data_IF_647193100121
#
_entry.id   IF_647193100121
#
_cell.length_a   1.000
_cell.length_b   1.000
_cell.length_c   1.000
_cell.angle_alpha   90.00
_cell.angle_beta   90.00
_cell.angle_gamma   90.00
#
_symmetry.space_group_name_H-M   'P 1'
#
loop_
_entity.id
_entity.type
_entity.pdbx_description
1 polymer ?
#
# COMPACT_ATOMS: atom_id res chain seq x y z
N UNK A 1 -14.52 4.19 28.07
CA UNK A 1 -14.42 2.22 28.04
C UNK A 1 -13.61 3.19 26.10
N UNK A 2 -11.98 3.00 26.17
CA UNK A 2 -11.62 3.29 24.55
C UNK A 2 -12.02 1.96 23.99
N UNK A 3 -12.37 2.15 22.90
CA UNK A 3 -13.48 1.20 21.79
C UNK A 3 -12.54 0.54 21.08
N UNK A 4 -11.39 -0.08 21.69
CA UNK A 4 -10.58 -0.65 21.02
C UNK A 4 -10.94 -0.49 19.10
N UNK A 5 -9.79 0.24 18.84
CA UNK A 5 -9.88 0.26 17.64
C UNK A 5 -9.75 -1.14 16.79
N UNK A 6 -10.79 -1.51 15.56
CA UNK A 6 -11.04 -2.54 15.11
C UNK A 6 -9.27 -3.02 14.61
N UNK A 7 -8.46 -3.79 14.52
CA UNK A 7 -6.96 -4.21 13.87
C UNK A 7 -7.03 -4.77 12.72
N UNK A 8 -8.52 -4.58 11.96
CA UNK A 8 -8.47 -4.59 10.69
C UNK A 8 -8.07 -3.63 9.77
N UNK A 9 -8.62 -2.43 10.51
CA UNK A 9 -8.34 -0.81 10.13
C UNK A 9 -6.88 -0.05 9.98
N UNK A 10 -5.71 -0.81 11.57
CA UNK A 10 -4.89 -0.42 11.23
C UNK A 10 -3.93 -1.45 10.24
N UNK A 11 -4.23 -2.50 9.88
CA UNK A 11 -3.85 -3.87 9.06
C UNK A 11 -3.97 -2.95 7.92
N UNK A 12 -4.91 -2.26 7.37
CA UNK A 12 -5.23 -1.54 6.36
C UNK A 12 -4.43 -0.09 5.91
N UNK A 13 -4.29 0.61 6.56
CA UNK A 13 -3.64 1.60 6.75
C UNK A 13 -1.95 1.24 5.38
N UNK A 14 -1.42 0.42 7.15
CA UNK A 14 -0.06 -0.46 6.44
C UNK A 14 -0.26 -0.80 5.54
N UNK A 15 -1.44 -1.17 4.56
CA UNK A 15 -2.21 -2.33 3.49
C UNK A 15 -1.77 -0.85 2.44
N UNK A 16 -2.48 0.17 2.72
CA UNK A 16 -2.47 1.36 1.87
C UNK A 16 -1.24 1.78 1.47
N UNK A 17 -0.38 2.45 2.49
CA UNK A 17 1.01 2.03 2.38
C UNK A 17 1.83 1.14 1.37
N UNK A 18 1.55 0.03 1.69
CA UNK A 18 1.84 -1.25 1.11
C UNK A 18 0.85 -1.78 0.35
N UNK A 19 -0.19 -1.10 -0.57
CA UNK A 19 -0.79 -1.67 -1.77
C UNK A 19 0.39 -2.17 -2.54
N UNK A 20 1.25 -2.41 -2.12
CA UNK A 20 2.29 -3.35 -2.65
C UNK A 20 2.27 -4.73 -2.21
N UNK A 21 2.44 -4.72 -0.73
CA UNK A 21 2.99 -5.54 0.52
C UNK A 21 2.17 -6.18 1.52
N UNK A 22 0.85 -6.08 1.27
CA UNK A 22 0.09 -6.42 2.46
C UNK A 22 -1.45 -7.00 2.83
N UNK A 23 -1.31 -7.91 2.02
CA UNK A 23 -2.62 -8.92 1.60
C UNK A 23 -2.53 -9.22 3.04
N UNK A 24 -3.21 -8.73 4.01
CA UNK A 24 -3.17 -9.39 5.96
C UNK A 24 -4.66 -10.08 5.53
N UNK A 25 -4.82 -10.97 6.28
CA UNK A 25 -6.09 -11.84 6.44
C UNK A 25 -6.10 -12.18 7.90
N UNK A 26 -7.79 -11.39 8.08
CA UNK A 26 -8.18 -11.75 9.39
C UNK A 26 -9.57 -12.12 9.60
N UNK A 27 -9.58 -13.31 10.46
CA UNK A 27 -10.69 -14.40 10.75
C UNK A 27 -11.22 -13.74 11.71
N UNK A 28 -12.64 -13.48 11.94
CA UNK A 28 -13.18 -13.80 12.98
C UNK A 28 -14.64 -12.41 13.25
N UNK A 29 -15.46 -12.91 13.07
CA UNK A 29 -17.06 -12.57 13.59
C UNK A 29 -17.71 -11.44 14.42
N UNK A 30 -18.62 -10.57 14.28
CA UNK A 30 -19.65 -10.64 14.83
C UNK A 30 -20.59 -9.54 14.36
N UNK A 31 -22.22 -9.68 13.77
CA UNK A 31 -22.52 -8.70 13.38
C UNK A 31 -23.25 -7.56 13.99
N UNK A 32 -24.02 -6.54 13.04
CA UNK A 32 -25.02 -5.44 13.56
C UNK A 32 -25.59 -5.28 12.16
N UNK A 33 -27.15 -4.82 11.88
CA UNK A 33 -27.53 -4.10 11.15
C UNK A 33 -27.25 -2.58 10.57
N UNK A 34 -28.09 -2.02 9.30
CA UNK A 34 -27.76 -1.07 8.88
C UNK A 34 -29.26 0.02 9.23
N UNK A 35 -28.47 1.46 9.58
CA UNK A 35 -29.83 2.53 9.40
C UNK A 35 -29.14 4.12 9.62
N UNK A 36 -29.40 4.55 8.48
CA UNK A 36 -29.50 6.22 8.44
C UNK A 36 -28.47 7.31 8.69
N UNK A 37 -27.76 7.63 7.06
CA UNK A 37 -26.98 8.24 6.60
C UNK A 37 -28.19 10.05 6.15
N UNK A 38 -27.81 10.73 7.20
CA UNK A 38 -28.20 12.03 6.22
C UNK A 38 -27.79 12.84 5.63
N UNK A 39 -27.61 13.80 4.21
CA UNK A 39 -26.59 14.16 2.81
C UNK A 39 -26.14 15.36 4.34
N UNK A 40 -25.08 15.68 3.59
CA UNK A 40 -24.13 17.18 3.60
C UNK A 40 -23.19 17.43 2.60
N UNK A 41 -23.71 17.96 1.48
CA UNK A 41 -23.67 19.48 0.88
C UNK A 41 -21.86 20.16 0.80
N UNK A 42 -21.44 20.48 -0.53
CA UNK A 42 -20.77 21.27 -0.84
C UNK A 42 -19.93 22.13 -0.10
N UNK A 43 -18.80 21.88 -0.42
CA UNK A 43 -17.65 23.12 -0.69
C UNK A 43 -16.51 23.12 -2.05
N UNK A 44 -17.33 23.44 -3.05
CA UNK A 44 -16.32 23.39 -4.33
C UNK A 44 -15.28 24.47 -3.94
N UNK A 45 -13.75 23.95 -3.92
CA UNK A 45 -12.89 25.06 -4.04
C UNK A 45 -12.20 24.91 -5.47
N UNK A 46 -12.27 25.69 -5.95
CA UNK A 46 -12.02 26.29 -7.48
C UNK A 46 -10.39 25.38 -7.48
N UNK A 47 -10.68 24.26 -8.64
CA UNK A 47 -9.10 23.49 -8.78
C UNK A 47 -8.53 24.76 -9.84
N UNK A 48 -6.56 24.48 -9.03
CA UNK A 48 -5.69 25.32 -9.69
C UNK A 48 -5.75 24.14 -11.10
N UNK A 49 -4.88 24.93 -12.00
CA UNK A 49 -5.17 24.16 -13.55
C UNK A 49 -4.08 22.94 -13.18
N UNK A 50 -4.85 22.08 -13.75
CA UNK A 50 -4.34 20.58 -13.99
C UNK A 50 -3.65 20.24 -14.68
N UNK A 51 -2.06 20.42 -14.44
CA UNK A 51 -0.78 20.41 -15.48
C UNK A 51 -1.54 19.12 -16.50
N UNK A 52 -1.11 19.28 -17.80
CA UNK A 52 -1.06 18.77 -18.79
C UNK A 52 -0.14 17.56 -19.04
N UNK A 53 0.92 17.78 -18.06
CA UNK A 53 2.30 16.96 -18.09
C UNK A 53 1.94 15.60 -18.07
N UNK A 54 2.49 14.01 -18.82
CA UNK A 54 2.21 12.88 -18.46
C UNK A 54 2.77 12.75 -17.45
N UNK A 55 2.75 11.23 -16.88
CA UNK A 55 2.96 11.04 -15.39
C UNK A 55 4.29 10.52 -15.87
N UNK A 56 5.68 10.93 -15.18
CA UNK A 56 6.84 10.17 -15.96
C UNK A 56 7.18 9.70 -14.59
N UNK A 57 8.65 9.03 -15.47
CA UNK A 57 9.47 8.24 -14.49
C UNK A 57 10.36 8.67 -13.20
N UNK A 58 10.04 10.01 -13.77
CA UNK A 58 10.46 10.85 -12.36
C UNK A 58 10.13 10.14 -10.85
N UNK A 59 8.74 11.08 -10.82
CA UNK A 59 7.46 10.30 -10.13
C UNK A 59 7.22 9.29 -9.50
N UNK A 60 8.02 8.30 -10.05
CA UNK A 60 7.96 6.84 -10.30
C UNK A 60 9.37 6.42 -8.96
N UNK A 61 10.05 7.37 -8.74
CA UNK A 61 11.67 6.85 -8.37
C UNK A 61 11.30 5.80 -7.34
N UNK A 62 11.67 4.73 -7.36
CA UNK A 62 12.26 3.87 -6.16
C UNK A 62 13.39 4.03 -5.59
N UNK A 63 13.77 4.12 -4.32
CA UNK A 63 14.35 4.59 -3.24
C UNK A 63 16.29 3.11 -4.02
N UNK A 64 17.23 4.07 -4.23
CA UNK A 64 18.53 3.08 -4.67
C UNK A 64 18.94 2.00 -3.15
N UNK A 65 19.95 1.31 -3.16
CA UNK A 65 20.77 0.80 -1.81
C UNK A 65 20.97 1.82 -0.95
N UNK A 66 20.85 1.73 0.03
CA UNK A 66 21.72 2.73 1.15
C UNK A 66 20.79 3.62 1.01
N UNK A 67 19.24 3.86 0.72
CA UNK A 67 18.69 4.91 0.91
C UNK A 67 17.47 4.72 1.63
N UNK A 68 16.62 5.82 2.27
CA UNK A 68 15.26 4.93 3.42
C UNK A 68 14.45 6.05 3.08
N UNK A 69 13.12 5.88 3.27
CA UNK A 69 12.08 6.30 3.65
C UNK A 69 11.65 6.53 5.19
N UNK A 70 11.30 7.28 5.86
CA UNK A 70 10.52 7.00 7.03
C UNK A 70 9.18 7.37 6.55
N UNK A 71 7.91 6.75 6.64
CA UNK A 71 6.61 7.22 6.88
C UNK A 71 5.88 6.87 8.40
N UNK A 72 5.20 8.25 8.18
CA UNK A 72 4.40 8.28 9.45
C UNK A 72 2.89 8.27 9.14
N UNK A 73 2.34 7.19 9.90
CA UNK A 73 0.96 6.95 9.33
C UNK A 73 0.00 7.52 10.42
N UNK A 74 -1.17 8.39 10.30
CA UNK A 74 -1.77 8.57 11.44
C UNK A 74 -3.47 7.86 10.87
N UNK A 75 -3.83 7.47 12.05
CA UNK A 75 -5.42 6.43 11.61
C UNK A 75 -6.14 7.66 12.69
N UNK A 76 -7.62 8.07 12.08
CA UNK A 76 -8.45 8.65 12.43
C UNK A 76 -9.81 7.96 12.67
N UNK A 77 -10.54 7.94 13.03
CA UNK A 77 -10.88 9.37 14.29
C UNK A 77 -9.96 9.36 15.57
N UNK A 78 -9.65 7.88 16.46
CA UNK A 78 -8.42 7.61 16.97
C UNK A 78 -7.27 7.92 16.79
N UNK A 79 -6.54 9.15 17.19
CA UNK A 79 -4.73 9.21 17.00
C UNK A 79 -3.92 8.41 16.75
N UNK A 80 -4.31 7.43 16.66
CA UNK A 80 -2.99 6.69 17.06
C UNK A 80 -2.24 6.70 15.49
N UNK A 81 -0.94 7.00 15.86
CA UNK A 81 0.11 7.09 15.13
C UNK A 81 1.35 5.73 14.88
N UNK A 82 1.50 5.49 13.86
CA UNK A 82 2.97 4.22 13.62
C UNK A 82 3.57 4.96 12.36
N UNK A 83 5.16 4.71 12.60
CA UNK A 83 6.28 5.34 12.19
C UNK A 83 6.85 4.06 11.19
N UNK A 84 7.31 3.85 10.34
CA UNK A 84 8.08 2.89 9.75
C UNK A 84 9.06 3.09 9.16
N UNK A 85 9.91 2.79 8.95
CA UNK A 85 11.17 3.09 7.96
C UNK A 85 11.27 1.35 7.16
N UNK A 86 11.56 2.51 5.60
CA UNK A 86 11.46 1.61 4.79
C UNK A 86 13.40 1.82 4.20
N UNK A 87 14.15 1.11 4.40
CA UNK A 87 15.65 0.73 3.79
C UNK A 87 15.53 0.02 2.58
N UNK A 88 16.21 0.18 1.02
CA UNK A 88 16.39 -0.46 -0.28
C UNK A 88 17.73 -1.29 0.65
N UNK A 89 18.15 -2.25 0.33
CA UNK A 89 18.64 -3.25 0.57
C UNK A 89 19.53 -3.70 -0.31
N UNK A 90 19.51 -3.19 -1.54
CA UNK A 90 19.81 -3.68 -2.88
C UNK A 90 18.98 -4.58 -3.26
N UNK A 91 19.24 -5.65 -4.26
CA UNK A 91 18.77 -6.43 -4.87
C UNK A 91 18.84 -7.78 -3.94
N UNK A 92 17.68 -8.38 -3.82
CA UNK A 92 17.48 -9.92 -3.32
C UNK A 92 16.70 -10.86 -3.64
N UNK A 93 16.89 -12.15 -3.81
CA UNK A 93 16.51 -13.66 -4.66
C UNK A 93 14.93 -13.53 -3.72
N UNK A 94 13.71 -13.60 -4.76
CA UNK A 94 12.08 -14.12 -4.37
C UNK A 94 12.11 -15.07 -5.39
N UNK A 95 11.24 -16.21 -5.08
CA UNK A 95 10.97 -16.71 -6.58
C UNK A 95 11.24 -16.69 -7.27
N UNK A 96 12.80 -17.19 -7.69
CA UNK A 96 13.86 -17.50 -8.40
C UNK A 96 13.79 -16.29 -9.38
N UNK A 97 13.64 -15.37 -8.83
CA UNK A 97 13.88 -13.99 -9.86
C UNK A 97 14.99 -12.85 -8.81
N UNK A 98 15.57 -11.97 -9.34
CA UNK A 98 16.11 -11.02 -8.80
C UNK A 98 15.86 -9.62 -8.68
N UNK A 99 15.35 -9.01 -7.36
CA UNK A 99 14.56 -8.01 -7.31
C UNK A 99 14.95 -6.86 -6.26
N UNK A 100 15.03 -5.36 -6.53
CA UNK A 100 15.33 -4.54 -5.54
C UNK A 100 13.88 -4.97 -4.24
N UNK A 101 14.95 -4.58 -3.46
CA UNK A 101 14.49 -5.21 -1.99
C UNK A 101 13.94 -3.82 -1.17
N UNK A 102 13.17 -3.87 -0.57
CA UNK A 102 13.04 -2.94 0.93
C UNK A 102 13.03 -3.79 1.74
N UNK A 103 13.38 -3.71 2.73
CA UNK A 103 13.29 -3.51 4.16
C UNK A 103 12.68 -2.74 5.65
N UNK A 104 11.36 -3.19 5.30
CA UNK A 104 10.43 -2.22 6.34
C UNK A 104 10.44 -2.87 7.97
N UNK A 105 10.06 -1.22 8.53
CA UNK A 105 10.44 -2.16 9.95
C UNK A 105 9.69 -1.10 10.78
N UNK A 106 8.99 -1.60 11.50
CA UNK A 106 7.73 -0.99 12.50
C UNK A 106 8.41 0.20 13.74
N UNK A 107 8.90 1.19 13.72
CA UNK A 107 9.84 1.96 14.44
C UNK A 107 9.28 2.29 15.84
N UNK A 108 7.89 2.93 15.92
CA UNK A 108 6.94 3.10 16.88
C UNK A 108 5.57 3.37 16.40
N UNK A 109 5.03 3.32 17.37
CA UNK A 109 3.81 2.91 17.50
C UNK A 109 3.04 1.20 18.41
N UNK A 110 1.86 1.48 18.64
CA UNK A 110 0.83 -0.04 18.87
C UNK A 110 0.49 -0.06 17.76
N UNK A 111 1.27 -0.90 17.06
CA UNK A 111 0.29 -2.11 15.63
C UNK A 111 0.62 -3.39 16.33
N UNK A 112 -0.49 -3.91 16.84
CA UNK A 112 -0.82 -5.13 17.43
C UNK A 112 -1.14 -5.93 16.90
N UNK A 113 -0.82 -5.84 14.95
CA UNK A 113 -0.64 -6.61 14.13
C UNK A 113 0.18 -7.24 13.64
N UNK A 114 0.26 -8.97 13.69
CA UNK A 114 0.91 -9.36 12.79
C UNK A 114 1.83 -9.26 11.58
N UNK A 115 2.91 -9.10 11.35
CA UNK A 115 3.70 -8.60 10.57
C UNK A 115 3.99 -6.80 10.59
N UNK A 116 4.79 -6.77 11.77
CA UNK A 116 4.98 -5.28 11.62
C UNK A 116 6.65 -4.67 11.00
N UNK A 117 7.60 -5.90 10.63
CA UNK A 117 8.29 -6.13 9.89
C UNK A 117 7.92 -7.10 8.19
N UNK A 118 8.47 -6.03 7.14
CA UNK A 118 8.31 -7.05 6.01
C UNK A 118 9.93 -6.99 5.31
N UNK A 119 9.34 -7.75 4.01
CA UNK A 119 10.50 -7.34 2.80
C UNK A 119 9.86 -6.87 2.05
N UNK A 120 9.74 -6.25 0.98
CA UNK A 120 9.22 -5.73 -0.48
C UNK A 120 10.05 -6.22 -1.57
N UNK A 121 9.85 -7.25 -2.48
CA UNK A 121 10.22 -7.32 -3.72
C UNK A 121 9.70 -6.26 -4.67
N UNK A 122 10.19 -5.33 -5.37
CA UNK A 122 10.00 -4.38 -5.74
C UNK A 122 10.77 -4.74 -7.68
N UNK A 123 9.59 -4.51 -8.98
CA UNK A 123 10.12 -4.36 -10.12
C UNK A 123 10.63 -3.05 -9.94
N UNK A 124 11.78 -2.74 -10.70
CA UNK A 124 11.88 -1.26 -11.09
C UNK A 124 10.86 -0.52 -12.28
N UNK A 125 10.15 -1.47 -13.05
CA UNK A 125 9.00 -1.23 -13.68
C UNK A 125 8.04 -0.25 -13.15
N UNK A 126 8.12 -0.95 -11.85
CA UNK A 126 6.70 -0.73 -11.19
C UNK A 126 6.80 -0.40 -9.51
N UNK A 127 7.83 0.42 -9.13
CA UNK A 127 7.95 0.92 -8.39
C UNK A 127 6.61 1.05 -6.94
N UNK A 128 5.79 1.21 -7.27
CA UNK A 128 4.15 0.98 -6.83
C UNK A 128 3.86 0.04 -6.64
N UNK A 129 4.00 -1.47 -7.20
CA UNK A 129 3.16 -2.24 -7.29
C UNK A 129 4.28 -3.01 -7.33
N UNK A 130 4.90 -3.79 -6.17
CA UNK A 130 5.52 -4.71 -6.14
C UNK A 130 5.16 -6.58 -6.57
N UNK A 131 6.32 -7.27 -6.40
CA UNK A 131 5.96 -8.34 -7.34
C UNK A 131 5.92 -9.53 -6.04
N UNK A 132 6.39 -8.94 -5.01
CA UNK A 132 5.96 -9.86 -3.84
C UNK A 132 6.45 -9.31 -2.06
N UNK A 133 5.93 -10.18 -1.14
CA UNK A 133 6.32 -9.65 0.35
C UNK A 133 6.98 -10.83 0.96
N UNK A 134 7.35 -10.77 1.84
CA UNK A 134 7.95 -11.29 3.57
C UNK A 134 7.44 -10.65 4.42
N UNK A 135 6.47 -11.16 4.89
CA UNK A 135 5.83 -10.92 6.37
C UNK A 135 7.03 -11.32 7.39
N UNK A 136 7.12 -11.01 8.74
CA UNK A 136 7.83 -11.24 9.73
C UNK A 136 7.00 -10.79 10.85
N UNK A 137 6.76 -11.89 11.55
CA UNK A 137 6.05 -11.48 13.25
C UNK A 137 7.18 -11.65 13.84
N UNK A 138 7.38 -10.71 15.04
CA UNK A 138 7.92 -10.57 15.60
C UNK A 138 7.52 -10.60 17.27
N UNK A 139 6.09 -11.09 17.23
CA UNK A 139 5.78 -11.61 18.63
C UNK A 139 6.60 -13.35 18.52
N UNK A 140 7.40 -13.05 19.63
CA UNK A 140 7.57 -14.52 20.72
C UNK A 140 6.21 -15.29 21.33
N UNK A 141 5.15 -13.90 21.91
CA UNK A 141 4.30 -14.20 22.79
C UNK A 141 2.85 -14.38 22.18
N UNK A 142 2.81 -14.20 21.32
CA UNK A 142 1.19 -14.71 20.39
C UNK A 142 1.11 -16.29 20.33
N UNK A 143 -0.62 -16.45 19.97
CA UNK A 143 -0.90 -18.00 20.01
C UNK A 143 -0.05 -18.47 18.99
N UNK A 144 1.06 -18.02 17.63
CA UNK A 144 0.94 -18.02 16.52
C UNK A 144 3.06 -17.94 16.25
N UNK A 145 3.43 -17.45 17.61
CA UNK A 145 4.80 -17.35 17.69
C UNK A 145 5.21 -16.70 16.65
N UNK A 146 7.12 -17.01 16.14
CA UNK A 146 7.69 -16.07 15.08
C UNK A 146 7.21 -16.86 13.93
N UNK A 147 6.62 -16.50 13.02
CA UNK A 147 6.09 -16.68 11.49
C UNK A 147 6.71 -16.01 10.59
N UNK A 148 6.85 -16.51 9.48
CA UNK A 148 7.40 -15.66 8.15
C UNK A 148 6.35 -16.27 7.12
N UNK A 149 6.14 -15.02 6.46
CA UNK A 149 4.87 -15.55 5.41
C UNK A 149 5.19 -14.57 3.94
N UNK A 150 5.64 -15.89 3.00
CA UNK A 150 5.59 -14.98 1.44
C UNK A 150 4.46 -15.20 0.80
N UNK A 151 4.56 -14.55 0.34
CA UNK A 151 3.14 -13.84 -0.72
C UNK A 151 4.06 -13.21 -2.34
N UNK A 152 3.45 -13.85 -3.52
CA UNK A 152 3.76 -13.41 -4.76
C UNK A 152 2.46 -12.45 -5.48
N UNK A 153 2.92 -11.21 -6.13
CA UNK A 153 1.77 -10.60 -6.33
C UNK A 153 1.69 -10.69 -8.38
N UNK A 154 0.71 -11.28 -8.75
CA UNK A 154 1.08 -11.39 -9.82
C UNK A 154 -0.46 -10.45 -10.50
N UNK A 155 -0.25 -9.33 -11.36
CA UNK A 155 -1.00 -8.10 -12.35
C UNK A 155 -1.22 -8.59 -13.67
N UNK A 156 -2.69 -8.56 -14.15
CA UNK A 156 -3.46 -8.65 -15.28
C UNK A 156 -3.93 -7.03 -16.00
N UNK A 157 -3.17 -6.31 -16.05
CA UNK A 157 -3.85 -5.73 -17.14
C UNK A 157 -5.18 -5.62 -17.69
N UNK A 158 -6.58 -4.63 -17.19
CA UNK A 158 -7.42 -5.57 -17.76
C UNK A 158 -7.89 -4.96 -19.05
N UNK A 159 -7.34 -3.91 -19.85
CA UNK A 159 -7.16 -3.74 -21.01
C UNK A 159 -6.64 -4.52 -22.16
N UNK A 160 -5.34 -4.83 -22.10
CA UNK A 160 -4.69 -5.58 -23.06
C UNK A 160 -4.71 -6.88 -22.30
N UNK A 161 -5.03 -7.50 -21.08
CA UNK A 161 -5.23 -8.93 -20.69
C UNK A 161 -3.72 -9.58 -20.71
N UNK A 162 -3.13 -8.84 -20.78
CA UNK A 162 -1.78 -9.45 -20.54
C UNK A 162 -1.12 -9.73 -19.24
N UNK A 163 -0.35 -10.11 -18.64
CA UNK A 163 -0.40 -11.31 -16.77
C UNK A 163 1.42 -10.08 -17.45
N UNK A 164 1.54 -9.29 -15.95
CA UNK A 164 2.99 -8.87 -16.21
C UNK A 164 3.05 -7.27 -15.23
N UNK A 165 4.27 -6.78 -15.19
CA UNK A 165 4.48 -5.83 -14.35
C UNK A 165 3.75 -4.31 -14.82
N UNK A 166 3.37 -4.02 -13.64
CA UNK A 166 2.69 -2.73 -13.97
C UNK A 166 3.35 -1.15 -14.47
N UNK A 167 2.80 -0.89 -15.71
CA UNK A 167 3.40 0.43 -15.65
C UNK A 167 2.08 1.46 -16.25
N UNK A 168 2.99 2.48 -15.27
CA UNK A 168 2.18 3.89 -15.17
C UNK A 168 3.06 5.08 -15.97
N UNK A 169 4.27 4.87 -16.61
CA UNK A 169 4.64 5.75 -17.19
C UNK A 169 4.10 6.05 -18.68
N UNK A 170 3.84 7.39 -18.96
CA UNK A 170 3.40 8.18 -20.03
C UNK A 170 2.02 7.94 -20.14
N UNK A 171 0.90 8.03 -18.94
CA UNK A 171 -0.65 7.97 -18.06
C UNK A 171 -0.91 9.70 -18.62
N UNK A 172 -1.73 9.96 -19.18
CA UNK A 172 -2.33 11.56 -19.21
C UNK A 172 -3.18 11.87 -18.29
N UNK A 173 -3.63 12.98 -18.05
CA UNK A 173 -4.60 13.52 -16.96
C UNK A 173 -5.81 12.76 -17.16
N UNK A 174 -6.12 12.62 -15.92
CA UNK A 174 -7.36 11.89 -15.91
C UNK A 174 -7.35 10.55 -16.76
N UNK A 175 -6.60 10.15 -17.09
CA UNK A 175 -6.44 8.65 -17.73
C UNK A 175 -6.22 7.63 -16.50
N UNK A 176 -7.08 6.23 -16.27
CA UNK A 176 -7.09 5.80 -15.68
C UNK A 176 -6.78 4.03 -15.98
N UNK A 177 -5.95 3.59 -15.32
CA UNK A 177 -5.42 2.16 -15.96
C UNK A 177 -6.10 1.25 -14.52
N UNK A 178 -6.30 -0.23 -14.72
CA UNK A 178 -6.91 -0.84 -13.52
C UNK A 178 -6.29 -2.58 -14.30
N UNK A 179 -6.09 -2.58 -13.16
CA UNK A 179 -5.43 -4.43 -12.82
C UNK A 179 -6.26 -5.46 -12.08
N UNK A 180 -6.00 -6.48 -12.40
CA UNK A 180 -6.60 -7.79 -11.62
C UNK A 180 -5.55 -8.21 -10.84
N UNK A 181 -5.04 -7.83 -9.78
CA UNK A 181 -4.19 -8.82 -8.71
C UNK A 181 -4.61 -10.29 -8.45
N UNK A 182 -3.79 -10.87 -9.07
CA UNK A 182 -3.91 -12.16 -7.74
C UNK A 182 -2.87 -12.58 -7.18
N UNK A 183 -3.03 -13.49 -5.68
CA UNK A 183 -2.30 -13.67 -4.64
C UNK A 183 -1.33 -15.13 -4.75
N UNK A 184 -0.36 -15.21 -4.63
CA UNK A 184 0.02 -16.99 -3.95
C UNK A 184 1.04 -16.78 -3.07
N UNK A 185 0.38 -17.65 -1.62
CA UNK A 185 1.52 -18.11 -0.93
C UNK A 185 2.09 -19.02 -0.47
N UNK A 186 2.92 -19.14 0.88
CA UNK A 186 3.79 -20.30 1.21
C UNK A 186 2.44 -20.77 2.33
N UNK A 187 2.35 -21.70 2.31
CA UNK A 187 1.55 -22.67 3.45
C UNK A 187 2.25 -23.07 4.80
N UNK A 188 3.70 -23.31 4.56
CA UNK A 188 4.04 -23.36 5.68
C UNK A 188 5.53 -21.99 6.03
N UNK A 189 5.57 -22.30 7.83
CA UNK A 189 6.48 -21.54 8.13
C UNK A 189 8.01 -21.26 6.95
N UNK A 190 8.33 -19.99 7.46
CA UNK A 190 9.72 -19.79 6.39
C UNK A 190 10.76 -20.83 7.34
N UNK A 191 11.46 -21.37 5.64
CA UNK A 191 12.75 -22.10 5.72
C UNK A 191 13.60 -21.67 4.56
N UNK A 192 14.39 -21.81 5.15
CA UNK A 192 15.71 -21.63 3.88
C UNK A 192 15.88 -23.00 2.90
N UNK A 193 15.77 -23.03 1.52
CA UNK A 193 14.92 -22.43 0.85
C UNK A 193 13.60 -21.89 0.97
N UNK A 194 13.53 -20.91 -0.08
CA UNK A 194 12.07 -20.52 0.09
C UNK A 194 10.94 -21.65 -0.54
N UNK A 195 9.52 -21.79 0.53
CA UNK A 195 8.74 -22.44 -0.18
C UNK A 195 8.32 -22.61 -1.36
N UNK A 196 8.10 -23.31 -2.42
CA UNK A 196 7.12 -23.29 -3.23
C UNK A 196 5.66 -22.36 -2.66
N UNK A 197 5.31 -21.61 -3.62
CA UNK A 197 3.75 -20.43 -3.28
C UNK A 197 2.76 -21.56 -4.02
N UNK A 198 2.03 -21.25 -3.68
CA UNK A 198 0.50 -22.01 -3.96
C UNK A 198 -0.33 -20.77 -4.55
N UNK A 199 -1.18 -20.68 -5.31
CA UNK A 199 -2.44 -19.70 -5.24
C UNK A 199 -2.94 -19.96 -4.62
N UNK A 200 -3.73 -18.25 -4.27
CA UNK A 200 -4.79 -18.27 -3.37
C UNK A 200 -6.49 -17.39 -4.16
N UNK A 201 -7.16 -18.28 -3.46
CA UNK A 201 -8.26 -17.61 -4.46
C UNK A 201 -8.86 -16.20 -4.11
N UNK A 202 -7.95 -15.30 -3.23
CA UNK A 202 -7.96 -13.83 -3.61
C UNK A 202 -7.79 -13.05 -4.64
N UNK A 203 -8.70 -12.47 -5.19
CA UNK A 203 -8.39 -11.33 -6.38
C UNK A 203 -8.66 -10.00 -6.04
N UNK A 204 -7.93 -9.16 -6.13
CA UNK A 204 -7.93 -7.81 -6.00
C UNK A 204 -8.53 -6.75 -7.74
N UNK A 205 -8.98 -6.59 -7.38
CA UNK A 205 -9.30 -5.13 -8.34
C UNK A 205 -8.25 -3.86 -8.16
N UNK A 206 -7.39 -3.49 -8.32
CA UNK A 206 -6.82 -2.34 -8.46
C UNK A 206 -6.80 -1.34 -9.49
N UNK A 207 -7.39 0.20 -9.33
CA UNK A 207 -7.37 1.24 -10.44
C UNK A 207 -6.72 2.41 -9.73
N UNK A 208 -6.01 2.75 -10.90
CA UNK A 208 -4.90 3.90 -10.57
C UNK A 208 -5.48 4.83 -11.90
N UNK A 209 -5.92 6.34 -11.27
CA UNK A 209 -6.35 7.40 -12.53
C UNK A 209 -5.09 8.24 -11.95
N UNK A 210 -4.36 8.81 -13.37
CA UNK A 210 -3.59 10.08 -12.94
C UNK A 210 -4.26 11.31 -12.95
N UNK A 211 -4.35 12.26 -12.22
CA UNK A 211 -4.87 12.92 -12.07
C UNK A 211 -4.20 14.34 -12.66
N UNK A 212 -3.10 14.20 -12.38
CA UNK A 212 -1.64 16.05 -12.89
C UNK A 212 -1.25 15.71 -11.79
N UNK A 213 -0.57 17.11 -11.74
CA UNK A 213 0.52 17.53 -11.04
C UNK A 213 0.01 18.71 -10.61
N UNK A 214 0.46 18.51 -9.11
CA UNK A 214 0.29 19.59 -7.74
C UNK A 214 1.62 20.52 -6.82
N UNK A 215 1.80 21.20 -6.47
CA UNK A 215 2.11 20.95 -5.16
C UNK A 215 2.00 20.78 -4.19
N UNK A 216 2.54 19.67 -3.23
CA UNK A 216 2.41 19.52 -2.13
C UNK A 216 3.20 19.45 -1.25
N UNK A 217 2.64 19.96 0.13
CA UNK A 217 3.71 19.95 1.28
C UNK A 217 3.27 19.14 2.44
N UNK A 218 5.02 17.99 2.70
CA UNK A 218 4.67 16.77 3.70
C UNK A 218 5.76 16.70 4.70
N UNK A 219 5.21 16.26 5.59
CA UNK A 219 6.69 16.54 6.92
C UNK A 219 7.17 17.93 6.80
N UNK A 220 6.66 18.96 6.20
CA UNK A 220 7.34 20.43 6.76
C UNK A 220 8.15 20.55 5.38
N UNK A 221 7.57 19.37 4.76
CA UNK A 221 8.53 20.58 3.04
C UNK A 221 7.59 19.86 1.73
N UNK A 222 7.94 21.20 1.19
CA UNK A 222 6.97 21.10 -0.08
C UNK A 222 7.53 20.49 -1.28
N UNK A 223 7.30 20.21 -2.16
CA UNK A 223 7.41 19.04 -3.16
C UNK A 223 6.61 19.75 -4.33
N UNK A 224 7.72 20.27 -5.27
CA UNK A 224 7.07 20.73 -6.61
C UNK A 224 7.13 20.13 -8.06
N UNK A 225 5.35 19.95 -8.35
CA UNK A 225 5.00 19.60 -9.43
C UNK A 225 5.06 17.78 -9.00
N UNK A 226 4.63 17.58 -7.72
CA UNK A 226 4.20 16.13 -7.25
C UNK A 226 2.90 15.63 -8.32
N UNK A 227 3.49 14.58 -8.76
CA UNK A 227 2.34 13.48 -9.67
C UNK A 227 1.36 13.02 -8.83
N UNK A 228 0.25 13.53 -9.24
CA UNK A 228 -1.07 12.79 -7.79
C UNK A 228 -2.19 11.72 -8.51
N UNK A 229 -2.33 10.53 -7.82
CA UNK A 229 -2.60 9.69 -8.45
C UNK A 229 -3.71 9.03 -7.35
N UNK A 230 -5.22 8.98 -8.06
CA UNK A 230 -6.12 8.21 -7.60
C UNK A 230 -6.37 7.16 -7.71
N UNK A 231 -6.45 6.49 -6.26
CA UNK A 231 -6.22 5.12 -6.12
C UNK A 231 -7.56 4.19 -5.33
N UNK A 232 -8.13 3.27 -6.40
CA UNK A 232 -9.30 2.28 -5.81
C UNK A 232 -8.51 0.90 -5.82
N UNK A 233 -9.12 0.30 -4.94
CA UNK A 233 -8.67 -0.93 -4.83
C UNK A 233 -9.92 -1.84 -3.91
N UNK A 234 -10.74 -3.22 -4.28
CA UNK A 234 -11.72 -4.09 -4.14
C UNK A 234 -10.90 -5.10 -4.21
N UNK A 235 -10.94 -5.76 -2.93
CA UNK A 235 -10.96 -7.29 -2.68
C UNK A 235 -12.28 -8.06 -2.59
N UNK A 236 -11.99 -8.81 -3.57
CA UNK A 236 -12.99 -9.57 -3.30
C UNK A 236 -12.03 -11.75 -2.87
N UNK A 237 -12.54 -12.04 -1.41
CA UNK A 237 -12.08 -13.26 -1.15
C UNK A 237 -13.34 -14.04 -1.04
N UNK A 238 -13.51 -15.23 -1.99
CA UNK A 238 -14.39 -15.99 -2.08
C UNK A 238 -14.64 -17.02 -0.65
N UNK A 239 -16.06 -17.10 -0.39
CA UNK A 239 -16.38 -17.39 1.03
C UNK A 239 -16.61 -16.54 2.37
N UNK A 240 -16.26 -15.12 2.03
CA UNK A 240 -16.54 -13.98 2.72
C UNK A 240 -17.88 -13.83 2.67
N UNK A 241 -19.03 -13.73 3.89
CA UNK A 241 -20.08 -13.48 3.61
C UNK A 241 -20.68 -12.11 4.02
N UNK A 242 -19.79 -11.46 3.69
CA UNK A 242 -19.60 -9.73 3.79
C UNK A 242 -18.51 -8.76 3.01
N UNK A 243 -18.77 -8.16 2.23
CA UNK A 243 -17.86 -7.59 1.27
C UNK A 243 -16.87 -6.73 2.31
N UNK A 244 -15.47 -6.76 1.76
CA UNK A 244 -14.62 -6.11 2.58
C UNK A 244 -14.79 -4.51 1.77
N UNK A 245 -14.84 -3.48 2.43
CA UNK A 245 -14.51 -2.62 2.71
C UNK A 245 -13.71 -1.90 1.07
N UNK A 246 -14.57 -1.30 -0.30
CA UNK A 246 -13.66 -1.21 -1.29
C UNK A 246 -13.04 0.52 -0.46
N UNK A 247 -11.71 0.55 -0.86
CA UNK A 247 -10.57 1.44 -0.95
C UNK A 247 -10.63 2.56 -1.54
N UNK A 248 -10.69 3.91 -1.22
CA UNK A 248 -10.41 4.86 -2.07
C UNK A 248 -9.17 5.38 -1.54
N UNK A 249 -8.05 5.79 -2.19
CA UNK A 249 -6.73 6.64 -1.93
C UNK A 249 -6.56 7.49 -2.61
N UNK A 250 -5.45 8.79 -2.38
CA UNK A 250 -4.89 9.49 -3.19
C UNK A 250 -3.65 9.63 -2.62
N UNK A 251 -2.44 9.34 -3.71
CA UNK A 251 -1.05 9.15 -3.84
C UNK A 251 -0.74 10.46 -3.83
N UNK A 252 0.65 11.03 -3.49
CA UNK A 252 1.58 12.28 -4.04
C UNK A 252 2.73 11.64 -4.43
N UNK A 253 3.33 11.79 -5.69
CA UNK A 253 4.49 11.00 -5.77
C UNK A 253 5.64 12.32 -6.49
N UNK A 254 6.30 12.52 -5.56
CA UNK A 254 7.45 13.59 -5.90
C UNK A 254 8.67 13.20 -6.79
N UNK A 255 9.23 14.15 -7.86
CA UNK A 255 9.98 13.57 -8.51
C UNK A 255 11.18 13.54 -7.81
N UNK A 256 11.89 12.34 -8.13
CA UNK A 256 12.91 12.07 -7.38
C UNK A 256 13.52 11.30 -5.95
N UNK A 257 12.32 11.53 -5.10
CA UNK A 257 11.54 11.31 -3.70
C UNK A 257 10.65 10.50 -3.77
N UNK A 258 9.91 9.59 -4.81
CA UNK A 258 8.90 8.80 -4.69
C UNK A 258 7.21 9.57 -3.83
N UNK A 259 6.94 8.41 -3.06
CA UNK A 259 6.09 9.00 -2.67
C UNK A 259 5.73 9.84 -1.53
N UNK A 260 5.38 10.90 -1.09
CA UNK A 260 5.65 11.59 0.00
C UNK A 260 4.84 11.60 0.62
N UNK A 261 3.23 11.87 0.31
CA UNK A 261 1.93 11.64 0.97
C UNK A 261 0.94 10.66 0.17
N UNK A 262 0.12 10.29 1.24
CA UNK A 262 -0.92 9.47 0.98
C UNK A 262 -1.85 9.22 1.67
N UNK A 263 -3.77 9.37 1.53
CA UNK A 263 -4.22 9.67 2.02
C UNK A 263 -5.60 8.24 1.39
N UNK A 264 -6.45 8.07 2.40
CA UNK A 264 -7.19 6.60 1.99
C UNK A 264 -7.83 6.66 2.92
N UNK A 265 -9.75 6.36 2.87
CA UNK A 265 -10.50 6.16 3.53
C UNK A 265 -11.36 4.66 2.65
N UNK A 266 -12.23 3.90 3.59
CA UNK A 266 -13.27 2.99 2.97
C UNK A 266 -14.15 4.05 2.56
N UNK A 267 -14.60 3.47 1.17
CA UNK A 267 -15.86 4.35 0.65
C UNK A 267 -17.32 4.32 1.32
N UNK A 268 -17.16 3.23 2.72
CA UNK A 268 -17.99 3.46 3.66
C UNK A 268 -17.23 3.55 4.89
N UNK A 269 -17.65 4.39 6.01
CA UNK A 269 -16.84 4.61 7.20
C UNK A 269 -16.28 6.13 7.31
N UNK A 270 -15.69 6.17 8.74
CA UNK A 270 -15.50 7.27 8.60
C UNK A 270 -13.95 6.99 9.56
N UNK A 271 -13.41 5.89 9.00
CA UNK A 271 -11.91 5.89 9.21
C UNK A 271 -11.17 6.44 8.39
N UNK A 272 -10.26 7.49 8.63
CA UNK A 272 -9.43 8.17 7.61
C UNK A 272 -7.81 7.41 8.07
N UNK A 273 -6.79 7.51 6.83
CA UNK A 273 -5.50 6.78 6.89
C UNK A 273 -5.06 7.92 6.29
N UNK A 274 -4.13 8.61 7.27
CA UNK A 274 -3.34 9.76 6.27
C UNK A 274 -1.44 9.28 6.52
N UNK A 275 -0.73 9.64 5.52
CA UNK A 275 0.42 9.05 5.81
C UNK A 275 1.37 10.27 5.28
N UNK A 276 2.52 10.41 5.66
CA UNK A 276 3.34 10.94 5.57
C UNK A 276 4.80 10.38 5.14
N UNK A 277 5.90 10.88 4.55
CA UNK A 277 7.13 10.18 4.00
C UNK A 277 8.09 11.54 4.14
N UNK A 278 9.31 11.17 4.59
CA UNK A 278 10.32 12.17 4.25
C UNK A 278 10.73 12.60 2.51
N UNK A 279 10.14 11.63 1.64
CA UNK A 279 10.72 11.03 0.87
C UNK A 279 11.93 10.19 0.90
N UNK A 280 12.55 10.29 -0.60
CA UNK A 280 13.72 9.49 -0.18
C UNK A 280 15.03 10.19 0.43
N UNK A 281 16.05 9.66 1.35
CA UNK A 281 16.39 10.19 1.46
C UNK A 281 18.07 9.25 1.19
N UNK A 282 19.54 9.68 1.84
CA UNK A 282 20.41 8.80 1.99
C UNK A 282 20.47 8.17 3.03
N UNK A 283 20.67 6.83 3.92
CA UNK A 283 20.60 6.39 5.11
C UNK A 283 22.40 7.25 5.59
N UNK A 284 22.01 7.58 7.19
CA UNK A 284 23.17 8.36 8.05
C UNK A 284 23.47 7.08 8.73
#
# INVERSE_FOLDING_TARGET
MQKKMNPAMAAMAVTTFLLAACGGGSDGSNGAKPNDAPAATDSATTPAPVSTDPLDAACLAAPAAGQKITATLNFGPVSEVATFDATAIGTTVFDGGSYDTLEVKLVKGLFNGHGTNARLYIDPASAIFPIGATDYGDLDQGPYGKYTKYRRFTFKDNVSRQTGTPNLVGMKPNETRSFTMSEANAGALATEPQPALKPIDRVVNVAVQYIGREDVTAKGVTYKGACKLALHYDRKDPGTLFPLPVLEGTAWLAPGAGIVKLSGAPLVGVATVTAETTGIVAAN
#
